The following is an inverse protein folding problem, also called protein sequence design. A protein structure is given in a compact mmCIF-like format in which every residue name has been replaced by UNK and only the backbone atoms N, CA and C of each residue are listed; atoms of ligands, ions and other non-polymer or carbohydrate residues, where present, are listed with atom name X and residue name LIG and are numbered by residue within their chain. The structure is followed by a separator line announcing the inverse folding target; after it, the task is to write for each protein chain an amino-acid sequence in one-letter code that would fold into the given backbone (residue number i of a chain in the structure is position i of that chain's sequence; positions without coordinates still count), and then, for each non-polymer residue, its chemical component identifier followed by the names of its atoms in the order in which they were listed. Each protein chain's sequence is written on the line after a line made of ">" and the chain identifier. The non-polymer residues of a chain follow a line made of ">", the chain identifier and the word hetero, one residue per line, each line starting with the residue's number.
data_IF_465712044215
#
_entry.id   IF_465712044215
#
_cell.length_a   1.000
_cell.length_b   1.000
_cell.length_c   1.000
_cell.angle_alpha   90.00
_cell.angle_beta   90.00
_cell.angle_gamma   90.00
#
_symmetry.space_group_name_H-M   'P 1'
#
loop_
_entity.id
_entity.type
_entity.pdbx_description
1 polymer ?
#
# COMPACT_ATOMS: atom_id res chain seq x y z
N UNK A 1 -47.79 -5.98 22.14
CA UNK A 1 -46.18 -5.55 22.43
C UNK A 1 -45.01 -6.37 23.31
N UNK A 2 -44.29 -7.19 22.40
CA UNK A 2 -43.33 -8.46 23.53
C UNK A 2 -42.16 -7.28 23.19
N UNK A 3 -41.89 -7.40 24.74
CA UNK A 3 -40.57 -6.60 25.62
C UNK A 3 -39.40 -7.50 24.63
N UNK A 4 -38.47 -7.15 24.01
CA UNK A 4 -37.04 -8.06 23.91
C UNK A 4 -36.25 -7.62 24.66
N UNK A 5 -35.71 -7.92 25.96
CA UNK A 5 -34.66 -7.96 27.08
C UNK A 5 -33.29 -8.16 26.32
N UNK A 6 -32.72 -7.24 25.71
CA UNK A 6 -30.94 -7.46 25.15
C UNK A 6 -30.76 -7.89 26.15
N UNK A 7 -30.21 -9.70 26.34
CA UNK A 7 -29.27 -10.02 27.17
C UNK A 7 -27.84 -9.49 26.58
N UNK A 8 -27.07 -8.62 27.11
CA UNK A 8 -25.76 -8.24 26.88
C UNK A 8 -25.10 -9.45 27.52
N UNK A 9 -24.29 -10.49 27.01
CA UNK A 9 -23.44 -11.59 27.21
C UNK A 9 -22.01 -10.50 27.06
N UNK A 10 -21.78 -9.97 28.27
CA UNK A 10 -20.44 -9.38 28.51
C UNK A 10 -19.25 -10.41 27.87
N UNK A 11 -18.32 -10.06 27.15
CA UNK A 11 -17.26 -11.15 26.44
C UNK A 11 -16.01 -10.63 27.83
N UNK A 12 -15.48 -10.93 28.97
CA UNK A 12 -14.98 -11.04 29.49
C UNK A 12 -13.43 -10.92 29.05
N UNK A 13 -12.62 -9.50 28.24
CA UNK A 13 -11.53 -9.65 28.04
C UNK A 13 -11.04 -9.14 29.52
N UNK A 14 -9.09 -9.73 29.44
CA UNK A 14 -8.88 -9.71 30.68
C UNK A 14 -8.20 -8.07 30.56
N UNK A 15 -9.25 -7.10 31.33
CA UNK A 15 -8.72 -5.61 31.18
C UNK A 15 -7.96 -5.38 31.89
N UNK A 16 -7.02 -4.01 31.78
CA UNK A 16 -5.71 -4.09 32.72
C UNK A 16 -6.63 -2.98 33.36
N UNK A 17 -6.25 -2.45 34.70
CA UNK A 17 -6.76 -1.87 35.72
C UNK A 17 -6.79 -0.12 35.11
N UNK A 18 -5.93 -0.05 34.35
CA UNK A 18 -5.24 1.37 33.16
C UNK A 18 -5.81 0.94 31.95
N UNK A 19 -6.66 0.35 30.88
CA UNK A 19 -6.72 0.67 30.03
C UNK A 19 -8.19 1.44 29.62
N UNK A 20 -7.46 2.48 28.55
CA UNK A 20 -8.43 3.52 27.96
C UNK A 20 -9.52 2.75 26.58
N UNK A 21 -10.94 2.73 27.30
CA UNK A 21 -12.18 1.49 26.42
C UNK A 21 -13.12 2.75 26.32
N UNK A 22 -12.99 2.81 24.46
CA UNK A 22 -13.77 3.85 24.06
C UNK A 22 -14.97 3.34 23.30
N UNK A 23 -16.20 3.19 23.40
CA UNK A 23 -17.18 3.07 23.20
C UNK A 23 -18.20 3.90 22.18
N UNK A 24 -18.84 4.05 21.14
CA UNK A 24 -19.98 4.23 19.92
C UNK A 24 -20.51 3.39 18.66
N UNK A 25 -21.51 3.48 19.23
CA UNK A 25 -22.65 2.69 18.31
C UNK A 25 -22.32 1.42 18.53
N UNK A 26 -22.17 0.43 17.72
CA UNK A 26 -21.68 -1.19 17.31
C UNK A 26 -19.65 -1.27 17.90
N UNK A 27 -19.35 -0.18 18.03
CA UNK A 27 -17.98 0.03 17.83
C UNK A 27 -17.39 0.02 19.59
N UNK A 28 -16.70 -0.96 20.01
CA UNK A 28 -15.31 -0.66 21.00
C UNK A 28 -14.13 -0.79 21.15
N UNK A 29 -13.27 0.19 21.48
CA UNK A 29 -11.38 0.03 21.82
C UNK A 29 -11.34 0.14 22.72
N UNK A 30 -10.29 -0.65 22.78
CA UNK A 30 -9.40 -0.68 24.07
C UNK A 30 -7.73 -0.24 23.92
N UNK A 31 -7.70 0.63 24.71
CA UNK A 31 -6.08 1.13 24.48
C UNK A 31 -5.08 0.88 25.66
N UNK A 32 -4.47 0.22 25.36
CA UNK A 32 -3.39 0.05 26.83
C UNK A 32 -2.31 0.95 27.57
N UNK A 33 -2.86 1.61 27.75
CA UNK A 33 -1.51 2.42 28.77
C UNK A 33 -0.34 1.83 28.58
N UNK A 34 0.16 0.17 28.91
CA UNK A 34 1.17 -0.14 28.99
C UNK A 34 2.28 0.23 27.81
N UNK A 35 1.45 0.12 26.39
CA UNK A 35 1.84 0.25 25.02
C UNK A 35 1.70 1.58 25.08
N UNK A 36 1.64 2.62 25.60
CA UNK A 36 1.94 4.33 25.43
C UNK A 36 0.36 4.18 24.81
N UNK A 37 -1.08 4.23 25.17
CA UNK A 37 -2.20 3.75 24.64
C UNK A 37 -2.37 4.02 23.04
N UNK A 38 -1.56 2.75 23.26
CA UNK A 38 -2.16 2.05 21.61
C UNK A 38 -2.96 1.36 21.33
N UNK A 39 -3.88 1.04 20.49
CA UNK A 39 -4.49 0.04 20.65
C UNK A 39 -4.44 -1.17 20.57
N UNK A 40 -5.48 -1.96 21.37
CA UNK A 40 -5.03 -3.40 21.77
C UNK A 40 -5.98 -4.49 21.60
N UNK A 41 -7.37 -3.86 21.34
CA UNK A 41 -8.17 -4.78 21.01
C UNK A 41 -9.84 -3.73 20.18
N UNK A 42 -10.00 -4.70 19.32
CA UNK A 42 -11.56 -4.04 18.16
C UNK A 42 -12.30 -5.01 18.49
N UNK A 43 -13.55 -4.07 18.96
CA UNK A 43 -15.02 -5.41 18.67
C UNK A 43 -15.80 -4.46 17.95
N UNK A 44 -17.10 -5.01 17.64
CA UNK A 44 -18.03 -4.86 16.20
C UNK A 44 -19.20 -5.38 16.86
N UNK A 45 -20.46 -4.93 17.74
CA UNK A 45 -21.73 -5.72 18.04
C UNK A 45 -21.25 -6.70 19.24
N UNK A 46 -20.46 -5.98 19.88
CA UNK A 46 -20.14 -7.23 20.67
C UNK A 46 -18.83 -8.62 20.74
N UNK A 47 -18.95 -8.75 19.25
CA UNK A 47 -17.70 -9.62 18.95
C UNK A 47 -16.63 -8.85 18.72
N UNK A 48 -15.53 -10.11 19.15
CA UNK A 48 -13.91 -9.35 19.30
C UNK A 48 -13.21 -9.58 17.46
N UNK A 49 -13.35 -8.42 17.27
CA UNK A 49 -12.65 -8.72 15.90
C UNK A 49 -10.88 -8.88 15.60
N UNK A 50 -10.45 -7.94 16.50
CA UNK A 50 -9.19 -7.82 16.85
C UNK A 50 -8.65 -8.02 18.24
N UNK A 51 -7.68 -9.13 18.35
CA UNK A 51 -7.55 -9.48 19.80
C UNK A 51 -6.22 -8.79 20.42
N UNK A 52 -6.02 -8.77 22.06
CA UNK A 52 -5.02 -8.51 22.88
C UNK A 52 -3.50 -9.17 22.58
N UNK A 53 -3.43 -10.13 21.64
CA UNK A 53 -2.01 -11.46 21.45
C UNK A 53 -1.08 -10.72 20.88
N UNK A 54 -1.01 -9.56 20.48
CA UNK A 54 -0.27 -8.56 19.72
C UNK A 54 -0.67 -7.06 19.54
N UNK A 55 0.26 -6.23 19.21
CA UNK A 55 0.78 -4.78 18.93
C UNK A 55 -0.06 -3.96 17.56
N UNK A 56 -0.50 -2.97 17.82
CA UNK A 56 -1.18 -2.57 16.59
C UNK A 56 -1.10 -1.34 16.05
N UNK A 57 -0.35 -0.79 17.30
CA UNK A 57 0.65 0.75 17.12
C UNK A 57 1.30 1.12 15.68
N UNK A 58 2.16 1.67 15.75
CA UNK A 58 3.46 2.23 14.58
C UNK A 58 4.71 1.82 15.29
N UNK A 59 5.64 1.14 14.94
CA UNK A 59 6.41 0.81 15.48
C UNK A 59 7.95 1.42 14.25
N UNK A 60 8.83 1.90 14.73
CA UNK A 60 10.23 2.36 13.66
C UNK A 60 11.45 0.81 14.28
N UNK A 61 11.93 0.94 13.12
CA UNK A 61 13.57 0.08 13.59
C UNK A 61 14.73 1.20 12.96
N UNK A 62 15.46 1.24 13.77
CA UNK A 62 16.10 2.57 13.49
C UNK A 62 18.17 1.56 13.04
N UNK A 63 18.29 0.31 13.43
CA UNK A 63 19.73 0.00 13.61
C UNK A 63 19.46 -1.32 13.11
N UNK A 64 18.66 -1.96 12.43
CA UNK A 64 18.53 -3.48 11.86
C UNK A 64 17.13 -3.74 12.03
N UNK A 65 17.62 -5.65 11.67
CA UNK A 65 16.15 -6.18 12.18
C UNK A 65 16.19 -6.00 13.38
N UNK A 66 14.74 -6.03 13.75
CA UNK A 66 13.82 -6.63 15.87
C UNK A 66 14.69 -5.44 16.50
N UNK A 67 14.63 -4.27 16.60
CA UNK A 67 15.55 -2.86 17.34
C UNK A 67 14.14 -2.27 16.91
N UNK A 68 13.03 -2.60 17.25
CA UNK A 68 11.93 -1.92 17.60
C UNK A 68 11.88 -0.82 18.62
N UNK A 69 11.14 0.69 18.05
CA UNK A 69 10.49 1.36 19.57
C UNK A 69 8.33 1.38 18.09
N UNK A 70 7.95 1.26 19.53
CA UNK A 70 7.12 1.96 19.75
C UNK A 70 5.70 0.65 19.79
N UNK A 71 4.37 1.23 20.55
CA UNK A 71 3.39 0.07 20.51
C UNK A 71 3.98 -1.25 21.16
N UNK A 72 4.86 -1.15 22.33
CA UNK A 72 4.81 -1.34 23.51
C UNK A 72 6.62 -2.04 23.50
N UNK A 73 7.16 -2.45 22.22
CA UNK A 73 8.66 -2.41 21.92
C UNK A 73 9.45 -1.86 22.41
N UNK A 74 10.52 -2.01 23.10
CA UNK A 74 11.68 -1.60 23.73
C UNK A 74 12.81 -1.47 23.16
N UNK A 75 12.74 -2.97 22.31
CA UNK A 75 14.44 -3.61 21.86
C UNK A 75 15.66 -2.30 20.58
N UNK A 76 14.79 -1.64 20.79
CA UNK A 76 15.63 -0.11 19.93
C UNK A 76 15.30 0.98 20.33
N UNK A 77 14.94 1.14 21.85
CA UNK A 77 14.44 2.25 22.12
C UNK A 77 13.20 2.22 22.97
N UNK A 78 12.65 3.62 23.84
CA UNK A 78 11.22 3.63 24.46
C UNK A 78 10.96 4.43 23.43
N UNK A 79 9.48 4.42 23.26
CA UNK A 79 8.23 5.26 23.27
C UNK A 79 8.06 6.22 24.11
N UNK A 80 8.51 7.73 23.64
CA UNK A 80 7.85 8.91 24.48
C UNK A 80 6.81 9.41 24.51
N UNK A 81 5.80 9.17 25.12
CA UNK A 81 4.42 9.96 25.22
C UNK A 81 4.71 11.11 25.59
N UNK A 82 4.25 12.41 24.45
CA UNK A 82 4.42 13.88 25.06
C UNK A 82 2.91 14.47 24.79
N UNK A 83 2.13 14.22 24.36
CA UNK A 83 0.86 14.51 24.60
C UNK A 83 -0.18 13.81 24.23
N UNK A 84 -1.22 13.39 25.21
CA UNK A 84 -2.63 12.57 24.89
C UNK A 84 -4.03 13.54 25.59
N UNK A 85 -5.08 13.82 24.60
CA UNK A 85 -5.97 14.68 24.40
C UNK A 85 -7.10 13.88 23.86
N UNK A 86 -8.39 13.68 24.91
CA UNK A 86 -9.35 12.66 24.69
C UNK A 86 -10.69 13.80 24.51
N UNK A 87 -11.56 13.76 23.44
CA UNK A 87 -12.64 14.20 23.32
C UNK A 87 -13.72 13.74 22.89
N UNK A 88 -14.87 13.54 23.91
CA UNK A 88 -16.07 13.22 24.23
C UNK A 88 -17.33 13.83 23.45
N UNK A 89 -18.03 13.66 22.25
CA UNK A 89 -19.21 14.70 21.65
C UNK A 89 -18.61 16.15 22.02
N UNK A 90 -17.36 16.59 21.72
CA UNK A 90 -16.88 18.08 21.89
C UNK A 90 -16.48 18.67 22.92
N UNK A 91 -16.73 17.87 24.20
CA UNK A 91 -16.15 18.00 25.03
C UNK A 91 -14.97 17.37 25.67
N UNK A 92 -13.30 17.89 25.71
CA UNK A 92 -13.08 17.29 26.63
C UNK A 92 -12.67 16.82 27.89
N UNK A 93 -12.14 15.34 28.44
CA UNK A 93 -12.30 14.95 29.09
C UNK A 93 -10.95 14.24 29.74
N UNK A 94 -10.28 14.49 30.87
CA UNK A 94 -9.04 13.80 31.04
C UNK A 94 -8.84 11.56 31.16
N UNK A 95 -8.01 11.41 31.16
CA UNK A 95 -7.97 10.23 30.28
C UNK A 95 -7.61 9.29 32.28
N UNK A 96 -8.17 9.62 33.19
CA UNK A 96 -8.53 9.24 34.21
C UNK A 96 -9.24 7.78 34.49
N UNK A 97 -10.11 7.94 33.82
CA UNK A 97 -11.66 6.93 33.45
C UNK A 97 -11.09 5.71 32.38
N UNK A 98 -11.54 4.47 32.73
CA UNK A 98 -11.10 3.45 31.97
C UNK A 98 -12.45 3.32 30.73
N UNK A 99 -13.06 3.99 30.91
CA UNK A 99 -14.71 3.81 29.77
C UNK A 99 -15.05 5.26 29.47
N UNK A 100 -14.77 5.49 28.43
CA UNK A 100 -15.74 6.66 27.32
C UNK A 100 -16.67 6.34 26.67
N UNK A 101 -17.86 6.86 26.73
CA UNK A 101 -19.20 6.38 25.48
C UNK A 101 -19.70 7.67 24.75
N UNK A 102 -19.85 8.15 23.89
CA UNK A 102 -20.17 8.89 22.83
C UNK A 102 -20.71 9.14 21.69
N UNK A 103 -21.15 9.82 20.49
CA UNK A 103 -21.43 9.74 19.62
C UNK A 103 -20.06 9.87 18.30
N UNK A 104 -19.04 10.41 19.11
CA UNK A 104 -17.80 10.76 18.39
C UNK A 104 -17.30 11.00 19.56
N UNK A 105 -15.98 9.91 19.50
CA UNK A 105 -14.83 10.14 19.91
C UNK A 105 -13.63 10.13 19.66
N UNK A 106 -12.58 11.69 20.13
CA UNK A 106 -11.74 11.75 19.54
C UNK A 106 -10.82 11.66 20.52
N UNK A 107 -9.42 11.16 19.46
CA UNK A 107 -8.53 10.49 20.60
C UNK A 107 -6.82 11.15 19.68
N UNK A 108 -6.35 12.30 20.16
CA UNK A 108 -5.71 12.67 19.62
C UNK A 108 -4.01 12.47 20.63
N UNK A 109 -3.21 11.63 20.30
CA UNK A 109 -1.67 11.14 20.36
C UNK A 109 -0.52 11.87 19.94
N UNK A 110 0.18 12.12 20.64
CA UNK A 110 1.66 12.63 19.98
C UNK A 110 2.95 11.90 20.82
N UNK A 111 3.66 11.13 19.63
CA UNK A 111 4.78 10.56 20.62
C UNK A 111 6.12 11.12 20.00
N UNK A 112 7.55 10.33 20.77
CA UNK A 112 8.37 10.23 19.78
C UNK A 112 9.02 8.87 19.95
N UNK A 113 9.38 8.89 18.72
CA UNK A 113 9.84 7.18 18.61
C UNK A 113 11.11 7.32 17.59
N UNK A 114 12.26 7.51 18.93
CA UNK A 114 13.81 7.97 18.75
C UNK A 114 13.14 9.24 17.84
N UNK A 115 14.05 10.07 17.21
CA UNK A 115 13.84 11.25 16.44
C UNK A 115 12.42 11.71 15.74
N UNK A 116 11.54 10.51 15.62
CA UNK A 116 10.35 10.81 15.05
C UNK A 116 9.33 11.33 15.74
N UNK A 117 8.81 12.66 16.05
CA UNK A 117 7.38 12.62 16.07
C UNK A 117 6.48 12.13 15.65
N UNK A 118 5.19 11.83 16.21
CA UNK A 118 4.45 10.70 15.43
C UNK A 118 3.10 11.46 16.03
N UNK A 119 2.13 11.81 15.69
CA UNK A 119 0.87 12.43 15.36
C UNK A 119 0.20 10.73 15.26
N UNK A 120 -1.15 11.25 16.09
CA UNK A 120 -1.80 10.18 15.64
C UNK A 120 -3.33 10.67 15.98
N UNK A 121 -4.20 10.94 15.12
CA UNK A 121 -5.87 10.67 15.30
C UNK A 121 -6.63 9.78 15.30
N UNK A 122 -7.34 9.47 16.21
CA UNK A 122 -8.15 8.62 16.30
C UNK A 122 -9.55 8.84 16.30
N UNK A 123 -10.28 8.71 15.31
CA UNK A 123 -12.01 8.98 15.45
C UNK A 123 -12.58 7.86 15.53
N UNK A 124 -13.39 7.34 16.68
CA UNK A 124 -14.56 6.57 16.77
C UNK A 124 -16.50 6.51 16.51
N UNK A 125 -16.67 6.70 16.01
CA UNK A 125 -18.32 7.24 15.66
C UNK A 125 -19.29 5.83 15.65
N UNK A 126 -20.41 5.71 15.51
CA UNK A 126 -21.24 4.46 14.81
C UNK A 126 -21.32 3.95 13.83
N UNK A 127 -20.73 4.90 12.61
CA UNK A 127 -20.52 4.58 11.49
C UNK A 127 -19.37 3.96 11.12
N UNK A 128 -18.36 3.93 12.10
CA UNK A 128 -16.62 3.34 11.77
C UNK A 128 -15.63 4.46 12.45
N UNK A 129 -14.37 3.90 12.46
CA UNK A 129 -13.28 3.90 13.05
C UNK A 129 -11.89 4.71 11.97
N UNK A 130 -11.92 5.79 12.16
CA UNK A 130 -10.87 6.83 11.62
C UNK A 130 -9.16 7.09 12.35
N UNK A 131 -8.35 6.57 11.57
CA UNK A 131 -6.78 6.72 11.96
C UNK A 131 -6.22 7.04 11.39
N UNK A 132 -5.71 8.75 11.41
CA UNK A 132 -4.86 9.16 10.68
C UNK A 132 -3.71 9.68 11.64
N UNK A 133 -2.32 9.32 10.39
CA UNK A 133 -1.26 9.30 11.44
C UNK A 133 0.02 10.27 10.14
N UNK A 134 0.54 11.32 10.79
CA UNK A 134 1.29 11.69 10.54
C UNK A 134 2.76 11.39 11.31
N UNK A 135 4.07 12.29 10.73
CA UNK A 135 5.81 11.62 11.52
C UNK A 135 6.15 12.91 10.64
N UNK A 136 6.81 13.50 11.58
CA UNK A 136 7.99 14.31 11.27
C UNK A 136 9.51 14.15 12.09
N UNK A 137 10.48 13.83 11.33
CA UNK A 137 11.87 14.31 11.84
C UNK A 137 12.29 15.35 12.37
N UNK A 138 12.45 15.39 13.91
CA UNK A 138 12.62 16.66 14.65
C UNK A 138 14.28 16.68 14.41
N UNK A 139 15.08 15.73 14.16
CA UNK A 139 16.30 15.90 14.08
C UNK A 139 16.55 14.43 12.50
N UNK A 140 17.84 14.29 12.05
CA UNK A 140 17.84 13.38 11.04
C UNK A 140 17.68 11.81 11.94
N UNK A 141 16.53 10.86 11.37
CA UNK A 141 16.34 9.49 11.66
C UNK A 141 16.61 8.88 10.78
N UNK A 142 17.76 7.73 10.98
CA UNK A 142 17.79 6.39 10.23
C UNK A 142 16.37 5.52 10.30
N UNK A 143 15.80 5.09 9.19
CA UNK A 143 14.72 4.25 8.79
C UNK A 143 15.20 2.95 8.20
N UNK A 144 15.29 2.45 9.11
CA UNK A 144 15.58 0.03 8.48
C UNK A 144 13.49 -0.07 7.70
N UNK A 145 13.47 0.09 9.00
CA UNK A 145 11.55 -0.36 8.43
C UNK A 145 10.65 0.66 9.46
N UNK A 146 9.02 0.47 8.86
CA UNK A 146 8.55 1.87 9.54
C UNK A 146 7.01 1.07 9.04
N UNK A 147 7.06 0.63 10.05
CA UNK A 147 4.90 -0.02 10.00
C UNK A 147 4.10 1.22 10.62
N UNK A 148 3.29 1.99 9.56
CA UNK A 148 2.40 2.56 10.25
C UNK A 148 1.16 1.94 10.73
N UNK A 149 0.82 1.12 10.08
CA UNK A 149 -0.12 0.16 10.42
C UNK A 149 0.24 -1.19 10.90
N UNK A 150 -0.33 -1.50 12.00
CA UNK A 150 -0.11 -3.17 12.23
C UNK A 150 -1.84 -3.48 12.82
N UNK A 151 -2.61 -4.86 12.61
CA UNK A 151 -3.62 -4.64 13.51
C UNK A 151 -3.49 -6.50 13.41
N UNK A 152 -3.76 -7.03 14.83
CA UNK A 152 -3.58 -8.54 15.25
C UNK A 152 -5.30 -9.04 14.92
N UNK A 153 -5.68 -8.95 13.92
CA UNK A 153 -7.08 -9.58 14.15
C UNK A 153 -7.21 -11.18 14.32
N UNK A 154 -8.85 -11.42 14.74
CA UNK A 154 -8.94 -12.65 15.52
C UNK A 154 -8.26 -13.86 14.60
N UNK A 155 -7.71 -14.39 15.46
CA UNK A 155 -7.40 -15.85 15.50
C UNK A 155 -8.68 -16.86 14.66
N UNK A 156 -9.44 -16.20 14.86
CA UNK A 156 -10.89 -17.24 14.05
C UNK A 156 -11.38 -16.13 12.54
N UNK A 157 -10.80 -15.48 12.28
CA UNK A 157 -10.99 -15.03 10.83
C UNK A 157 -10.56 -16.07 9.77
N UNK A 158 -11.62 -16.58 9.51
CA UNK A 158 -11.15 -17.90 8.27
C UNK A 158 -10.49 -17.14 6.80
N UNK A 159 -11.06 -16.20 6.29
CA UNK A 159 -11.09 -15.65 5.33
C UNK A 159 -10.76 -14.44 5.03
N UNK A 160 -9.97 -13.93 3.70
CA UNK A 160 -9.40 -12.42 3.57
C UNK A 160 -9.74 -12.59 2.44
N UNK A 161 -10.01 -11.22 2.06
CA UNK A 161 -10.29 -10.14 0.94
C UNK A 161 -9.40 -8.80 0.73
N UNK A 162 -8.70 -8.78 -0.14
CA UNK A 162 -8.23 -7.70 -1.02
C UNK A 162 -8.66 -6.82 -1.86
N UNK A 163 -8.79 -5.70 -2.12
CA UNK A 163 -8.97 -4.63 -3.45
C UNK A 163 -8.01 -3.73 -3.70
N UNK A 164 -7.48 -3.63 -4.83
CA UNK A 164 -6.60 -2.80 -5.75
C UNK A 164 -7.44 -1.65 -6.13
N UNK A 165 -6.56 -0.70 -6.20
CA UNK A 165 -7.23 0.78 -6.78
C UNK A 165 -8.03 1.25 -7.93
N UNK A 166 -7.44 0.08 -8.63
CA UNK A 166 -8.25 -0.38 -9.91
C UNK A 166 -8.97 -1.07 -10.37
N UNK A 167 -10.01 -1.85 -9.31
CA UNK A 167 -10.67 -2.74 -9.26
C UNK A 167 -10.83 -4.33 -9.53
N UNK A 168 -9.09 -4.94 -9.39
CA UNK A 168 -9.13 -6.71 -9.36
C UNK A 168 -9.34 -6.19 -8.19
N UNK A 169 -9.07 -7.69 -7.36
CA UNK A 169 -9.30 -8.48 -6.50
C UNK A 169 -8.41 -9.38 -5.90
N UNK A 170 -8.02 -9.90 -4.66
CA UNK A 170 -7.74 -11.34 -4.48
C UNK A 170 -8.29 -11.54 -3.11
N UNK A 171 -8.97 -13.13 -2.87
CA UNK A 171 -9.02 -13.65 -1.79
C UNK A 171 -7.88 -14.59 -1.25
N UNK A 172 -8.60 -15.14 -0.06
CA UNK A 172 -7.86 -16.61 0.24
C UNK A 172 -8.34 -16.75 1.97
N UNK A 173 -7.83 -18.06 2.41
CA UNK A 173 -8.00 -18.60 3.54
C UNK A 173 -6.93 -18.38 4.60
N UNK A 174 -6.99 -18.22 5.59
CA UNK A 174 -6.26 -18.39 6.98
C UNK A 174 -5.99 -19.93 7.34
N UNK A 175 -4.89 -20.46 7.37
CA UNK A 175 -4.70 -21.60 7.60
C UNK A 175 -3.62 -21.81 9.57
N UNK A 176 -3.44 -20.86 9.68
CA UNK A 176 -2.36 -20.31 11.38
C UNK A 176 -1.39 -21.25 11.13
N UNK A 177 -0.64 -21.07 9.98
CA UNK A 177 0.38 -22.02 9.67
C UNK A 177 1.64 -20.98 9.75
N UNK A 178 1.67 -20.21 9.79
CA UNK A 178 3.05 -18.91 10.39
C UNK A 178 3.50 -18.45 9.10
N UNK A 179 2.20 -18.42 8.26
CA UNK A 179 2.93 -18.05 6.83
C UNK A 179 2.46 -16.37 6.60
N UNK A 180 3.66 -15.90 5.69
CA UNK A 180 3.17 -15.04 5.00
C UNK A 180 2.81 -14.61 4.06
N UNK A 181 1.53 -13.66 4.07
CA UNK A 181 1.07 -13.71 2.47
C UNK A 181 0.98 -12.20 2.05
N UNK A 182 0.81 -11.89 0.41
CA UNK A 182 0.97 -10.48 0.04
C UNK A 182 2.71 -9.89 0.16
N UNK A 183 3.38 -10.70 0.61
CA UNK A 183 4.77 -10.21 0.61
C UNK A 183 5.51 -10.00 -0.67
N UNK A 184 6.54 -9.80 -0.45
CA UNK A 184 7.35 -9.05 -1.32
C UNK A 184 7.50 -10.23 -2.89
N UNK A 185 7.60 -11.87 -2.54
CA UNK A 185 7.75 -12.41 -3.23
C UNK A 185 6.59 -12.53 -4.09
N UNK A 186 5.21 -12.14 -3.80
CA UNK A 186 3.64 -12.48 -4.24
C UNK A 186 3.79 -11.22 -5.30
N UNK A 187 4.69 -10.26 -5.51
CA UNK A 187 5.15 -8.61 -6.32
C UNK A 187 3.27 -8.47 -6.33
N UNK A 188 2.50 -8.24 -5.08
CA UNK A 188 1.32 -7.69 -4.62
C UNK A 188 1.94 -6.14 -5.12
N UNK A 189 1.21 -5.04 -6.01
CA UNK A 189 1.76 -4.30 -6.39
C UNK A 189 1.19 -2.78 -5.03
N UNK A 190 -0.28 -2.88 -4.96
CA UNK A 190 -0.42 -2.01 -4.97
C UNK A 190 -2.02 -2.71 -3.84
N UNK A 191 -2.67 -1.94 -2.60
CA UNK A 191 -3.59 -2.68 -1.91
C UNK A 191 -4.62 -1.09 -1.40
N UNK A 192 -5.95 -0.99 -2.36
CA UNK A 192 -6.60 0.13 -1.32
C UNK A 192 -7.38 -0.52 -0.41
N UNK A 193 -7.56 -1.36 -0.39
CA UNK A 193 -8.83 -2.08 1.15
C UNK A 193 -8.52 -3.68 1.32
N UNK A 194 -8.75 -4.40 2.47
CA UNK A 194 -8.49 -5.61 3.16
C UNK A 194 -10.05 -5.57 4.01
N UNK A 195 -10.51 -6.85 4.12
CA UNK A 195 -11.39 -7.32 4.69
C UNK A 195 -10.94 -8.62 5.19
N UNK A 196 -10.88 -8.82 6.73
CA UNK A 196 -10.97 -10.42 7.36
C UNK A 196 -12.17 -10.71 7.83
N UNK A 197 -12.92 -11.90 7.70
CA UNK A 197 -14.22 -12.46 8.16
C UNK A 197 -14.09 -13.52 8.93
N UNK A 198 -15.14 -13.80 9.87
CA UNK A 198 -14.96 -15.22 10.79
C UNK A 198 -16.17 -15.51 10.73
N UNK A 199 -16.56 -16.74 9.74
CA UNK A 199 -17.55 -17.76 9.14
C UNK A 199 -18.20 -18.14 10.39
N UNK A 200 -18.13 -17.95 11.39
CA UNK A 200 -18.93 -19.04 12.99
C UNK A 200 -19.43 -17.56 13.39
N UNK A 201 -18.92 -16.50 13.92
CA UNK A 201 -19.36 -15.11 14.08
C UNK A 201 -20.20 -14.38 13.38
N UNK A 202 -19.98 -14.61 11.77
CA UNK A 202 -20.54 -13.45 10.86
C UNK A 202 -20.62 -12.39 10.75
N UNK A 203 -19.32 -11.92 11.36
CA UNK A 203 -18.46 -10.96 11.12
C UNK A 203 -17.24 -11.06 10.81
N UNK A 204 -17.03 -9.47 10.23
CA UNK A 204 -15.60 -8.94 9.33
C UNK A 204 -15.83 -7.44 9.80
N UNK A 205 -14.20 -7.35 9.51
CA UNK A 205 -13.75 -6.03 9.52
C UNK A 205 -13.66 -5.42 8.14
N UNK A 206 -13.06 -4.70 7.68
CA UNK A 206 -12.68 -3.97 6.54
C UNK A 206 -11.61 -2.49 6.81
N UNK A 207 -10.34 -3.18 6.29
CA UNK A 207 -9.65 -1.45 6.96
C UNK A 207 -9.34 -0.92 5.18
N UNK A 208 -9.54 0.27 5.17
CA UNK A 208 -9.18 1.15 3.94
C UNK A 208 -8.18 1.89 3.85
N UNK A 209 -7.65 1.80 2.84
CA UNK A 209 -6.99 3.69 2.66
C UNK A 209 -7.43 5.00 2.28
N UNK A 210 -8.40 5.78 3.35
CA UNK A 210 -8.60 7.48 2.93
C UNK A 210 -7.87 7.98 2.26
N UNK A 211 -6.48 8.07 2.36
CA UNK A 211 -5.53 8.69 1.58
C UNK A 211 -4.93 7.51 0.76
N UNK A 212 -5.25 7.28 -0.20
CA UNK A 212 -3.91 6.12 -1.25
C UNK A 212 -3.35 7.31 -1.91
N UNK A 213 -1.98 6.65 -2.09
CA UNK A 213 -1.44 6.85 -3.12
C UNK A 213 -0.15 5.67 -3.68
N UNK A 214 0.17 5.84 -4.94
CA UNK A 214 0.98 4.63 -5.79
C UNK A 214 2.43 4.28 -5.26
N UNK A 215 2.46 3.24 -4.77
CA UNK A 215 3.57 2.78 -3.68
C UNK A 215 3.76 3.17 -2.82
N UNK A 216 2.62 3.48 -2.01
CA UNK A 216 3.38 4.19 -0.59
C UNK A 216 3.97 3.13 0.20
N UNK A 217 4.18 2.06 -0.28
CA UNK A 217 4.38 0.82 0.82
C UNK A 217 4.02 -0.65 0.06
N UNK A 218 5.01 -1.12 1.44
CA UNK A 218 4.50 -2.97 1.63
C UNK A 218 3.20 -3.36 2.24
N UNK A 219 2.40 -4.26 2.14
CA UNK A 219 0.80 -4.79 2.90
C UNK A 219 1.65 -5.97 2.80
N UNK A 220 1.47 -6.93 3.94
CA UNK A 220 1.53 -8.44 4.34
C UNK A 220 0.45 -8.74 4.98
N UNK A 221 0.19 -9.99 4.94
CA UNK A 221 -0.60 -10.91 6.42
C UNK A 221 0.31 -11.68 6.33
N UNK A 222 0.45 -11.57 7.99
CA UNK A 222 0.65 -12.73 8.31
C UNK A 222 -0.21 -13.66 9.60
N UNK A 223 0.21 -15.01 8.76
CA UNK A 223 -1.07 -16.14 9.57
C UNK A 223 -0.53 -16.70 10.48
N UNK A 224 -1.00 -16.25 11.75
CA UNK A 224 0.08 -16.65 13.18
C UNK A 224 -1.33 -17.31 14.07
N UNK A 225 -0.75 -18.31 14.77
CA UNK A 225 -1.34 -19.54 15.56
C UNK A 225 -2.50 -18.96 16.47
N UNK A 226 -2.19 -17.42 16.43
CA UNK A 226 -2.57 -16.78 17.87
C UNK A 226 -3.66 -15.69 17.19
N UNK A 227 -3.26 -14.72 15.80
CA UNK A 227 -3.90 -13.70 15.07
C UNK A 227 -3.56 -13.89 13.76
N UNK A 228 -4.49 -13.21 13.16
CA UNK A 228 -3.82 -12.69 11.65
C UNK A 228 -3.83 -11.01 11.43
N UNK A 229 -2.14 -10.85 11.27
CA UNK A 229 -1.75 -10.05 11.28
C UNK A 229 -1.45 -8.90 10.19
N UNK A 230 -2.26 -7.98 10.10
CA UNK A 230 -1.93 -7.02 9.03
C UNK A 230 -0.69 -6.24 9.11
N UNK A 231 0.13 -5.75 8.31
CA UNK A 231 0.92 -5.09 8.51
C UNK A 231 0.72 -4.16 6.87
N UNK A 232 1.26 -2.81 7.44
CA UNK A 232 1.58 -1.21 6.16
C UNK A 232 2.73 -1.22 6.65
N UNK A 233 4.02 -1.58 5.75
CA UNK A 233 4.81 -0.71 5.77
C UNK A 233 5.12 0.34 5.11
N UNK A 234 5.08 1.53 5.37
CA UNK A 234 5.45 2.76 4.21
C UNK A 234 6.79 2.73 3.79
N UNK A 235 6.90 3.79 2.49
CA UNK A 235 7.89 3.42 1.59
C UNK A 235 8.28 5.07 2.08
N UNK A 236 9.88 4.88 2.96
CA UNK A 236 10.28 5.61 3.67
C UNK A 236 11.76 6.13 2.93
N UNK A 237 12.24 7.46 3.40
CA UNK A 237 13.94 7.56 3.10
C UNK A 237 14.74 6.53 3.77
N UNK A 238 15.74 6.20 3.50
CA UNK A 238 16.88 5.64 4.09
C UNK A 238 17.15 6.54 5.87
N UNK A 239 16.93 7.69 5.32
CA UNK A 239 17.38 8.54 6.47
C UNK A 239 15.96 9.45 6.46
N UNK A 240 15.26 9.80 7.23
CA UNK A 240 14.54 10.97 6.72
C UNK A 240 15.36 12.01 7.34
N UNK A 241 16.02 13.21 6.97
CA UNK A 241 16.23 14.28 7.52
C UNK A 241 15.55 15.02 8.25
N UNK A 242 16.19 16.16 8.91
CA UNK A 242 15.87 17.13 10.22
C UNK A 242 14.57 17.67 9.20
N UNK A 243 13.45 18.36 9.96
CA UNK A 243 12.34 18.93 8.97
C UNK A 243 11.64 18.01 8.33
N UNK A 244 11.93 16.80 7.87
CA UNK A 244 11.39 15.54 6.87
C UNK A 244 9.67 15.40 7.27
N UNK A 245 8.37 15.70 6.58
CA UNK A 245 7.40 15.54 6.90
C UNK A 245 6.83 14.39 5.90
N UNK A 246 6.51 13.28 6.77
CA UNK A 246 5.29 12.27 6.15
C UNK A 246 4.29 13.04 5.54
N UNK A 247 3.50 12.52 4.20
CA UNK A 247 2.09 11.99 4.11
C UNK A 247 1.14 12.11 5.39
N UNK A 248 0.06 12.48 5.23
CA UNK A 248 -0.72 11.83 5.79
C UNK A 248 -1.24 10.64 5.53
N UNK A 249 -1.35 9.33 6.29
CA UNK A 249 -1.81 8.21 6.27
C UNK A 249 -3.33 8.14 6.69
N UNK A 250 -4.06 7.79 6.25
CA UNK A 250 -5.77 7.60 6.91
C UNK A 250 -6.02 5.88 6.53
N UNK A 251 -6.29 5.31 7.85
CA UNK A 251 -7.06 4.06 7.61
C UNK A 251 -8.04 4.10 7.79
N UNK A 252 -9.71 3.21 7.28
CA UNK A 252 -10.84 3.56 7.93
C UNK A 252 -11.29 2.00 8.18
N UNK A 253 -11.28 1.87 9.20
CA UNK A 253 -12.23 1.00 9.83
C UNK A 253 -13.60 0.15 9.99
N UNK A 254 -14.16 -0.53 9.33
CA UNK A 254 -15.26 -0.93 9.26
C UNK A 254 -16.21 -2.56 9.55
N UNK A 255 -16.79 -2.26 10.59
CA UNK A 255 -17.06 -3.71 10.93
C UNK A 255 -18.07 -3.89 10.34
N UNK A 256 -18.85 -5.61 10.10
CA UNK A 256 -19.58 -5.90 9.26
C UNK A 256 -20.48 -7.26 9.72
N UNK A 257 -21.28 -7.26 9.44
CA UNK A 257 -22.28 -8.36 9.59
C UNK A 257 -22.64 -8.94 8.34
N UNK A 258 -22.36 -10.32 8.10
CA UNK A 258 -22.83 -11.12 7.03
C UNK A 258 -22.96 -12.31 6.76
N UNK A 259 -23.82 -13.43 6.16
CA UNK A 259 -23.48 -14.80 6.24
C UNK A 259 -22.60 -15.05 5.57
N UNK A 260 -21.81 -16.42 5.44
CA UNK A 260 -20.40 -16.73 4.98
C UNK A 260 -20.47 -16.81 3.31
N UNK A 261 -21.74 -17.04 2.77
CA UNK A 261 -21.80 -17.24 0.83
C UNK A 261 -22.11 -15.66 0.62
N UNK A 262 -22.85 -14.45 1.39
CA UNK A 262 -22.59 -13.37 0.98
C UNK A 262 -21.27 -11.64 1.68
N UNK A 263 -20.31 -11.81 2.14
CA UNK A 263 -19.63 -11.29 2.83
C UNK A 263 -18.73 -11.07 2.08
N UNK A 264 -18.14 -11.37 1.16
CA UNK A 264 -17.42 -10.99 0.02
C UNK A 264 -17.84 -9.82 -0.67
N UNK A 265 -18.98 -9.79 -1.11
CA UNK A 265 -20.10 -9.20 -1.82
C UNK A 265 -20.31 -7.85 -0.85
N UNK A 266 -20.58 -8.12 0.36
CA UNK A 266 -21.29 -6.67 1.16
C UNK A 266 -19.60 -6.48 1.97
N UNK A 267 -18.56 -6.84 1.45
CA UNK A 267 -17.01 -6.11 1.56
C UNK A 267 -16.72 -4.86 0.84
N UNK A 268 -16.88 -5.58 -0.63
CA UNK A 268 -17.14 -4.74 -1.87
C UNK A 268 -18.26 -3.64 -1.95
N UNK A 269 -19.06 -3.66 -1.26
CA UNK A 269 -20.62 -2.82 -1.34
C UNK A 269 -19.57 -1.83 -0.59
N UNK A 270 -19.06 -1.96 0.86
CA UNK A 270 -18.43 -1.34 2.09
C UNK A 270 -17.59 -0.22 1.03
N UNK A 271 -16.55 -1.05 0.76
CA UNK A 271 -15.47 -0.62 -0.35
C UNK A 271 -16.01 0.31 -1.74
N UNK A 272 -16.82 -0.01 -2.00
CA UNK A 272 -17.33 0.82 -3.01
C UNK A 272 -17.68 1.72 -2.47
N UNK A 273 -18.57 2.08 -1.38
CA UNK A 273 -19.45 3.34 -0.77
C UNK A 273 -18.03 4.34 -0.33
N UNK A 274 -17.19 3.69 0.47
CA UNK A 274 -15.94 4.09 0.62
C UNK A 274 -14.98 4.94 -0.17
N UNK A 275 -14.89 4.40 -1.09
CA UNK A 275 -14.16 4.77 -3.04
C UNK A 275 -14.60 6.08 -3.20
N UNK A 276 -16.35 6.41 -3.53
CA UNK A 276 -16.88 7.14 -3.78
C UNK A 276 -16.78 8.39 -2.68
N UNK A 277 -16.16 8.50 -1.09
CA UNK A 277 -15.98 9.50 -0.63
C UNK A 277 -14.46 9.39 -0.32
N UNK A 278 -13.67 8.40 -0.57
CA UNK A 278 -12.20 8.42 -0.64
C UNK A 278 -11.36 8.05 -1.66
N UNK A 279 -11.86 8.71 -2.81
CA UNK A 279 -11.23 8.40 -4.28
C UNK A 279 -10.10 7.87 -4.16
N UNK A 280 -9.38 6.68 -4.53
CA UNK A 280 -7.38 6.98 -4.99
C UNK A 280 -7.73 7.59 -6.14
N UNK A 281 -6.17 7.96 -6.33
CA UNK A 281 -5.72 8.71 -7.66
C UNK A 281 -6.39 7.78 -9.24
N UNK A 282 -6.28 8.49 -10.59
CA UNK A 282 -6.62 7.87 -11.19
C UNK A 282 -5.05 6.88 -11.31
N UNK A 283 -5.68 5.91 -12.52
CA UNK A 283 -4.70 4.80 -13.09
C UNK A 283 -3.76 5.95 -13.51
N UNK A 284 -2.00 5.30 -13.36
CA UNK A 284 -1.34 5.19 -14.31
C UNK A 284 -1.84 5.45 -15.66
N UNK A 285 -1.73 6.30 -16.43
CA UNK A 285 -2.52 6.29 -18.13
C UNK A 285 -1.19 5.03 -18.61
N UNK A 286 -1.35 3.87 -18.51
CA UNK A 286 -0.70 2.82 -19.66
C UNK A 286 -0.70 3.09 -21.34
N UNK A 287 0.35 3.36 -21.82
CA UNK A 287 0.58 2.81 -23.09
C UNK A 287 1.02 1.65 -23.86
N UNK A 288 0.28 1.09 -24.33
CA UNK A 288 0.69 -0.09 -24.94
C UNK A 288 0.40 -0.36 -26.09
N UNK A 289 1.37 -0.32 -27.03
CA UNK A 289 1.14 -0.24 -28.64
C UNK A 289 0.53 -1.86 -29.28
N UNK A 290 -0.51 -1.65 -29.82
CA UNK A 290 -0.86 -3.25 -29.83
C UNK A 290 0.20 -3.81 -30.69
N UNK A 291 0.98 -3.32 -31.81
CA UNK A 291 1.76 -3.52 -32.57
C UNK A 291 3.07 -4.43 -31.72
N UNK A 292 3.22 -3.88 -31.11
CA UNK A 292 4.66 -4.34 -29.78
C UNK A 292 4.46 -5.38 -28.52
N UNK A 293 3.39 -6.03 -28.86
CA UNK A 293 2.70 -7.23 -28.08
C UNK A 293 3.80 -8.59 -28.05
N UNK A 294 3.80 -8.93 -29.61
CA UNK A 294 4.86 -9.54 -30.14
C UNK A 294 5.45 -9.16 -31.53
N UNK A 295 6.16 -8.53 -31.73
CA UNK A 295 6.63 -7.87 -32.82
C UNK A 295 8.01 -8.86 -32.99
N UNK A 296 8.11 -9.20 -34.07
CA UNK A 296 9.34 -9.42 -34.89
C UNK A 296 9.80 -8.75 -35.92
N UNK A 297 10.86 -8.34 -36.08
CA UNK A 297 11.53 -7.36 -36.64
C UNK A 297 12.68 -8.33 -37.50
N UNK A 298 12.72 -8.86 -38.46
CA UNK A 298 13.59 -9.86 -39.46
C UNK A 298 14.23 -8.53 -40.10
N UNK A 299 15.55 -8.91 -39.85
CA UNK A 299 17.09 -8.01 -40.57
C UNK A 299 17.21 -8.12 -41.75
N UNK A 300 17.30 -7.41 -42.94
CA UNK A 300 17.84 -7.51 -44.11
C UNK A 300 18.68 -6.75 -44.57
N UNK A 301 19.91 -6.63 -43.64
CA UNK A 301 21.68 -6.14 -43.42
C UNK A 301 21.73 -4.82 -43.54
N UNK A 302 20.51 -4.20 -43.70
CA UNK A 302 20.32 -2.29 -43.99
C UNK A 302 19.80 -1.79 -42.66
N UNK A 303 19.57 -0.64 -42.95
CA UNK A 303 18.79 -0.14 -41.49
C UNK A 303 17.32 -0.83 -41.84
N UNK A 304 16.88 -0.52 -40.71
CA UNK A 304 15.54 -1.23 -40.36
C UNK A 304 14.87 -0.69 -38.90
N UNK A 305 13.65 -0.10 -38.86
CA UNK A 305 13.41 0.63 -37.89
C UNK A 305 11.81 0.55 -38.07
N UNK A 306 11.24 0.27 -36.69
CA UNK A 306 9.94 0.15 -36.24
C UNK A 306 9.87 1.33 -35.31
N UNK A 307 8.65 2.15 -36.05
CA UNK A 307 8.13 3.34 -35.46
C UNK A 307 6.67 2.98 -34.74
N UNK A 308 6.56 2.96 -33.66
CA UNK A 308 5.32 2.89 -32.94
C UNK A 308 5.03 4.33 -32.13
N UNK A 309 3.40 4.87 -32.23
CA UNK A 309 3.45 6.58 -32.45
C UNK A 309 3.06 6.00 -30.74
N UNK A 310 3.35 6.95 -29.73
CA UNK A 310 3.10 7.10 -28.32
C UNK A 310 2.62 8.56 -28.20
N UNK A 311 1.91 8.76 -27.21
CA UNK A 311 1.44 10.10 -26.52
C UNK A 311 2.33 10.46 -25.17
N UNK A 312 2.95 11.01 -25.38
CA UNK A 312 3.44 11.50 -24.25
C UNK A 312 3.59 12.71 -23.37
N UNK A 313 3.44 13.04 -22.24
CA UNK A 313 2.79 14.37 -22.08
C UNK A 313 4.12 15.33 -21.45
N UNK A 314 4.24 16.82 -22.19
CA UNK A 314 5.26 17.63 -21.43
C UNK A 314 5.76 17.30 -20.09
N UNK A 315 7.23 17.07 -19.67
CA UNK A 315 7.69 17.40 -18.83
C UNK A 315 7.49 15.88 -17.65
N UNK A 316 6.76 15.28 -17.89
CA UNK A 316 5.90 14.22 -16.90
C UNK A 316 7.17 12.67 -17.02
N UNK A 317 7.27 12.16 -16.44
CA UNK A 317 8.03 10.98 -15.54
C UNK A 317 7.50 9.58 -16.41
N UNK A 318 7.91 8.87 -16.93
CA UNK A 318 7.72 7.38 -17.12
C UNK A 318 8.26 5.85 -16.85
N UNK A 319 7.83 5.43 -17.12
CA UNK A 319 8.71 3.89 -17.15
C UNK A 319 8.09 3.32 -17.92
N UNK A 320 9.27 2.87 -18.65
CA UNK A 320 9.27 1.89 -19.85
C UNK A 320 9.38 -0.08 -19.31
N UNK A 321 8.64 -0.75 -19.88
CA UNK A 321 9.12 -2.13 -19.97
C UNK A 321 9.15 -2.90 -20.66
N UNK A 322 9.89 -3.78 -21.03
CA UNK A 322 9.19 -4.51 -22.80
C UNK A 322 10.38 -6.15 -22.42
N UNK A 323 9.92 -6.95 -23.02
CA UNK A 323 10.84 -8.11 -23.48
C UNK A 323 11.82 -8.15 -24.58
N UNK A 324 13.02 -8.07 -24.61
CA UNK A 324 13.63 -8.34 -25.76
C UNK A 324 14.48 -9.85 -26.14
N UNK A 325 14.36 -10.06 -27.33
CA UNK A 325 15.33 -11.26 -28.31
C UNK A 325 16.22 -10.66 -29.36
N UNK A 326 17.26 -11.15 -28.87
CA UNK A 326 18.45 -10.48 -30.16
C UNK A 326 19.36 -12.05 -30.48
N UNK A 327 19.11 -12.06 -31.77
CA UNK A 327 19.69 -12.90 -32.67
C UNK A 327 20.98 -12.87 -31.89
N UNK A 328 22.03 -14.25 -32.66
CA UNK A 328 23.31 -14.30 -32.55
C UNK A 328 24.02 -13.09 -32.94
N UNK A 329 23.50 -12.83 -34.48
CA UNK A 329 24.27 -12.30 -35.53
C UNK A 329 24.19 -10.88 -35.74
N UNK A 330 22.97 -10.24 -34.67
CA UNK A 330 23.09 -8.92 -34.81
C UNK A 330 24.14 -8.18 -34.67
N UNK A 331 24.02 -6.58 -35.17
CA UNK A 331 25.20 -5.84 -35.43
C UNK A 331 25.82 -5.48 -33.92
N UNK A 332 27.59 -5.50 -33.89
CA UNK A 332 27.71 -5.29 -32.48
C UNK A 332 27.60 -4.24 -32.15
N UNK A 333 27.53 -3.15 -32.89
CA UNK A 333 26.94 -1.32 -32.40
C UNK A 333 25.47 -1.79 -31.75
N UNK A 334 25.99 -0.74 -30.50
CA UNK A 334 24.88 -0.99 -29.46
C UNK A 334 23.56 0.24 -29.64
N UNK A 335 23.90 1.24 -30.87
CA UNK A 335 22.70 1.55 -31.67
C UNK A 335 22.21 1.11 -32.28
N UNK A 336 22.44 -0.11 -33.14
CA UNK A 336 22.14 -0.66 -34.11
C UNK A 336 20.80 -1.59 -33.79
N UNK A 337 20.52 -2.15 -32.44
CA UNK A 337 19.77 -3.22 -31.65
C UNK A 337 19.34 -2.69 -30.75
N UNK A 338 18.56 -1.83 -30.37
CA UNK A 338 17.99 -0.86 -29.27
C UNK A 338 16.33 -0.46 -29.37
N UNK A 339 15.91 -0.29 -28.30
CA UNK A 339 14.78 0.63 -28.45
C UNK A 339 14.98 1.97 -27.70
N UNK A 340 14.48 2.94 -28.44
CA UNK A 340 14.35 4.55 -28.25
C UNK A 340 13.39 5.04 -27.97
N UNK A 341 12.94 5.66 -27.10
CA UNK A 341 12.17 6.74 -27.11
C UNK A 341 12.38 8.24 -27.59
N UNK A 342 12.14 8.61 -28.55
CA UNK A 342 12.74 9.39 -29.34
C UNK A 342 11.05 10.72 -30.10
N UNK A 343 12.23 11.52 -30.70
CA UNK A 343 11.05 12.16 -31.61
C UNK A 343 11.96 13.15 -32.56
N UNK A 344 11.32 13.43 -33.80
CA UNK A 344 12.48 14.30 -35.02
C UNK A 344 11.93 15.77 -34.05
N UNK A 345 12.64 17.03 -34.46
CA UNK A 345 12.20 18.73 -34.90
C UNK A 345 10.68 18.92 -35.53
N UNK A 346 10.44 19.80 -36.03
CA UNK A 346 9.43 20.21 -36.37
C UNK A 346 9.66 20.17 -37.58
N UNK A 347 11.05 20.30 -38.60
CA UNK A 347 11.41 19.96 -39.97
C UNK A 347 11.57 18.59 -40.18
N UNK A 348 12.02 17.85 -39.11
CA UNK A 348 12.25 16.03 -39.59
C UNK A 348 13.74 16.39 -40.10
N UNK A 349 14.55 17.18 -39.54
CA UNK A 349 15.83 17.11 -40.51
C UNK A 349 16.60 16.41 -38.77
N UNK A 350 16.33 16.69 -37.62
CA UNK A 350 17.07 16.56 -36.53
C UNK A 350 16.23 15.23 -35.45
N UNK A 351 16.85 14.20 -35.49
CA UNK A 351 16.16 13.15 -34.29
C UNK A 351 16.84 13.13 -32.62
N UNK A 352 16.02 13.81 -32.08
CA UNK A 352 16.17 13.88 -30.98
C UNK A 352 15.92 12.55 -29.75
N UNK A 353 16.88 11.99 -29.25
CA UNK A 353 16.83 10.93 -28.30
C UNK A 353 16.45 11.56 -27.08
N UNK A 354 15.30 10.60 -26.61
CA UNK A 354 14.39 11.02 -25.00
C UNK A 354 15.17 9.85 -24.39
N UNK A 355 15.27 8.82 -24.79
CA UNK A 355 15.89 7.90 -23.86
C UNK A 355 15.85 6.45 -24.73
N UNK A 356 17.21 5.85 -24.50
CA UNK A 356 17.68 4.15 -25.01
C UNK A 356 17.94 3.21 -24.13
N UNK A 357 17.03 2.35 -24.83
CA UNK A 357 17.21 0.76 -23.89
C UNK A 357 17.47 -0.20 -24.61
N UNK A 358 17.68 -1.14 -23.78
CA UNK A 358 18.51 -2.36 -24.38
C UNK A 358 19.25 -2.55 -25.47
N UNK A 359 20.65 -1.28 -25.17
CA UNK A 359 21.57 -1.49 -26.21
C UNK A 359 22.60 -2.56 -25.83
N UNK A 360 23.01 -2.67 -24.81
CA UNK A 360 23.47 -3.95 -24.24
C UNK A 360 23.22 -4.94 -23.63
N UNK A 361 22.21 -5.39 -23.94
CA UNK A 361 21.39 -6.75 -24.10
C UNK A 361 22.72 -7.33 -24.69
N UNK A 362 22.29 -9.37 -24.21
CA UNK A 362 22.95 -9.92 -25.09
C UNK A 362 22.84 -10.89 -26.23
N UNK A 363 23.15 -11.38 -26.89
CA UNK A 363 22.89 -11.71 -28.25
C UNK A 363 23.06 -13.29 -28.60
N UNK A 364 22.03 -13.77 -27.61
CA UNK A 364 21.97 -15.20 -27.44
C UNK A 364 20.58 -16.00 -28.10
N UNK A 365 19.73 -15.29 -28.64
CA UNK A 365 18.36 -15.41 -28.80
C UNK A 365 17.36 -15.35 -27.71
N UNK A 366 18.08 -15.32 -26.28
CA UNK A 366 17.15 -15.94 -25.39
C UNK A 366 16.34 -14.02 -24.66
N UNK A 367 14.90 -14.44 -24.42
CA UNK A 367 14.09 -13.40 -24.04
C UNK A 367 14.99 -12.77 -22.56
N UNK A 368 15.31 -11.05 -22.75
CA UNK A 368 15.71 -10.63 -21.51
C UNK A 368 14.40 -9.42 -21.47
N UNK A 369 14.49 -9.55 -20.01
CA UNK A 369 13.30 -8.29 -19.30
C UNK A 369 14.35 -7.34 -19.31
N UNK A 370 14.15 -5.47 -19.95
CA UNK A 370 13.97 -4.37 -20.32
C UNK A 370 13.49 -4.15 -19.31
N UNK A 371 13.49 -2.82 -18.62
CA UNK A 371 12.97 -1.52 -17.90
C UNK A 371 13.94 -0.54 -17.77
N UNK A 372 13.30 0.57 -17.90
CA UNK A 372 13.86 2.03 -17.28
C UNK A 372 12.94 3.19 -17.07
N UNK A 373 13.96 4.15 -16.86
CA UNK A 373 12.39 5.38 -16.58
C UNK A 373 13.40 6.61 -17.13
N UNK A 374 12.78 7.73 -18.02
CA UNK A 374 12.81 8.65 -18.52
C UNK A 374 11.86 9.70 -18.37
N UNK A 375 12.47 11.26 -18.37
CA UNK A 375 11.70 12.06 -18.38
C UNK A 375 11.10 12.76 -19.92
N UNK A 376 10.07 13.31 -20.16
CA UNK A 376 9.28 13.93 -21.59
C UNK A 376 9.56 15.49 -21.11
N UNK A 377 10.44 15.67 -22.44
CA UNK A 377 11.14 17.11 -22.68
C UNK A 377 9.75 18.14 -22.35
N UNK A 378 10.42 19.40 -21.75
CA UNK A 378 9.00 20.11 -21.95
C UNK A 378 8.41 20.40 -23.56
N UNK A 379 9.16 20.64 -24.39
CA UNK A 379 8.52 20.46 -26.09
C UNK A 379 8.41 19.11 -26.94
N UNK A 380 7.21 18.56 -26.83
CA UNK A 380 7.38 17.55 -27.59
C UNK A 380 6.57 17.80 -28.80
N UNK A 381 6.98 17.16 -29.91
CA UNK A 381 6.62 16.97 -31.15
C UNK A 381 6.77 15.42 -32.03
N UNK A 382 5.57 15.09 -31.98
CA UNK A 382 5.12 13.71 -32.45
C UNK A 382 6.01 12.08 -31.99
N UNK A 383 6.17 12.65 -30.41
CA UNK A 383 7.15 11.65 -29.96
C UNK A 383 6.36 10.28 -30.05
N UNK A 384 7.48 9.05 -30.42
CA UNK A 384 7.02 7.88 -30.71
C UNK A 384 8.48 6.82 -30.29
N UNK A 385 8.14 5.32 -29.92
CA UNK A 385 9.25 4.50 -29.55
C UNK A 385 9.47 3.74 -31.21
N UNK A 386 10.58 3.86 -30.99
CA UNK A 386 11.80 3.06 -32.43
C UNK A 386 12.49 1.91 -31.68
N UNK A 387 11.83 1.16 -32.72
CA UNK A 387 12.89 -0.11 -32.44
C UNK A 387 13.72 -0.69 -33.38
N UNK A 388 14.82 -0.80 -33.28
CA UNK A 388 15.95 -0.86 -34.37
C UNK A 388 16.22 -2.03 -34.66
N UNK A 389 16.55 -2.73 -35.40
CA UNK A 389 17.00 -3.86 -35.87
C UNK A 389 18.23 -3.65 -37.35
N UNK A 390 19.26 -2.80 -37.35
CA UNK A 390 19.89 -2.72 -38.31
C UNK A 390 20.99 -3.36 -38.65
N UNK A 391 21.50 -3.03 -40.00
CA UNK A 391 23.07 -3.77 -40.28
C UNK A 391 23.00 -5.33 -39.52
N UNK A 392 22.19 -5.85 -39.87
CA UNK A 392 21.85 -7.11 -39.48
C UNK A 392 21.10 -8.10 -40.24
N UNK A 393 21.20 -9.35 -40.49
CA UNK A 393 20.28 -9.88 -41.38
C UNK A 393 19.44 -10.89 -40.54
N UNK A 394 19.86 -10.84 -39.04
CA UNK A 394 19.24 -11.72 -38.10
C UNK A 394 18.23 -11.14 -37.17
N UNK A 395 17.30 -11.61 -36.30
CA UNK A 395 15.74 -11.16 -35.88
C UNK A 395 16.04 -10.45 -34.61
N UNK A 396 15.14 -9.90 -34.93
CA UNK A 396 14.96 -8.87 -33.13
C UNK A 396 13.43 -9.37 -32.58
N UNK A 397 13.04 -9.70 -31.48
CA UNK A 397 11.74 -9.69 -31.14
C UNK A 397 11.28 -8.85 -29.74
N UNK A 398 10.31 -8.29 -29.99
CA UNK A 398 9.94 -7.59 -28.37
C UNK A 398 8.37 -7.99 -28.17
N UNK A 399 8.32 -8.21 -26.46
CA UNK A 399 6.87 -8.20 -26.45
C UNK A 399 6.53 -7.68 -25.39
N UNK A 400 5.55 -7.14 -24.88
CA UNK A 400 5.09 -6.79 -24.15
C UNK A 400 5.42 -5.09 -23.47
N UNK A 401 5.59 -4.27 -24.91
CA UNK A 401 6.08 -3.29 -24.60
C UNK A 401 4.91 -2.46 -23.95
N UNK A 402 5.40 -1.81 -23.05
CA UNK A 402 4.44 -1.06 -21.71
C UNK A 402 5.18 0.57 -21.73
N UNK A 403 4.65 1.59 -21.86
CA UNK A 403 5.06 2.82 -21.30
C UNK A 403 3.93 3.11 -19.85
N UNK A 404 4.19 3.34 -18.59
CA UNK A 404 3.34 3.90 -17.52
C UNK A 404 3.92 4.99 -17.13
N UNK A 405 2.83 6.53 -17.38
CA UNK A 405 2.79 7.54 -17.07
C UNK A 405 3.20 7.99 -15.49
N UNK A 406 3.84 7.88 -14.68
CA UNK A 406 3.84 8.73 -13.26
C UNK A 406 3.59 10.15 -13.12
N UNK A 407 2.37 10.48 -12.75
CA UNK A 407 1.41 11.50 -12.18
C UNK A 407 2.19 12.35 -11.78
#
# INVERSE_FOLDING_TARGET
>A
MKSFTFLMLAAAGILSANDMILESGPYKVVFSEKEFYCSAQYFYEGAELGTRTGFYGTILSTTGPNRFIGSGHKEGGVEKLVSLKLNVDGAEKKVENNLFEGKKIVFDKISMLGSLKLNVNFTITPEGIVIRKQYEAVEAQPIHSFYIFQFCWSKNNDSWLIGRPYGSFRDGRFNSDEGWFLCRQDKEPELLWFAQFNSDEKKGILGYFGKYFPGQGTYMFWDRKVYHKFYFSAKTPKIAEKGYRSPEYVMILKGFSSPPDAWQSKAKEIASELKKQFSPPPPPKVIEPEEAKNLTLQGNGNFLCKKLEVELMPGKEYEISFRIAKGKEVSLKSSDNCVLVGQYDRARTKFQVIASFASGIAKDGGYHEVSGKFRAPAELNSPAVYIYNSNTADVLRIQNLRLVRKD
#
